data_IF_418035539671
#
_entry.id   IF_418035539671
#
_cell.length_a   1.000
_cell.length_b   1.000
_cell.length_c   1.000
_cell.angle_alpha   90.00
_cell.angle_beta   90.00
_cell.angle_gamma   90.00
#
_symmetry.space_group_name_H-M   'P 1'
#
loop_
_entity.id
_entity.type
_entity.pdbx_description
1 polymer ?
#
# COMPACT_ATOMS: atom_id res chain seq x y z
N UNK A 1 -15.40 -0.40 -32.26
CA UNK A 1 -15.47 0.53 -30.93
C UNK A 1 -14.46 0.82 -29.91
N UNK A 2 -13.26 1.69 -30.12
CA UNK A 2 -12.75 2.17 -28.90
C UNK A 2 -13.41 2.29 -27.62
N UNK A 3 -13.07 1.62 -26.60
CA UNK A 3 -13.96 1.94 -25.17
C UNK A 3 -12.49 3.38 -25.08
N UNK A 4 -13.31 4.60 -25.02
CA UNK A 4 -13.08 5.82 -24.42
C UNK A 4 -12.27 5.90 -22.73
N UNK A 5 -11.51 5.28 -22.07
CA UNK A 5 -11.26 5.47 -20.84
C UNK A 5 -11.47 6.86 -20.15
N UNK A 6 -12.02 7.11 -19.61
CA UNK A 6 -12.08 7.84 -18.80
C UNK A 6 -11.65 8.29 -17.65
N UNK A 7 -10.62 9.15 -18.16
CA UNK A 7 -9.03 9.46 -16.97
C UNK A 7 -10.06 10.21 -15.46
N UNK A 8 -9.66 8.92 -14.67
CA UNK A 8 -10.52 9.81 -13.11
C UNK A 8 -9.03 10.68 -12.84
N UNK A 9 -9.99 11.97 -12.82
CA UNK A 9 -9.43 13.17 -12.52
C UNK A 9 -8.68 13.13 -10.71
N UNK A 10 -7.79 12.21 -10.77
CA UNK A 10 -6.95 12.58 -9.31
C UNK A 10 -7.13 13.84 -8.76
N UNK A 11 -7.80 13.99 -7.05
CA UNK A 11 -7.66 15.15 -7.01
C UNK A 11 -6.58 15.73 -6.10
N UNK A 12 -5.61 16.86 -6.96
CA UNK A 12 -4.56 17.24 -6.54
C UNK A 12 -4.12 16.75 -4.69
N UNK A 13 -5.42 17.65 -3.80
CA UNK A 13 -4.84 17.19 -2.68
C UNK A 13 -4.54 15.29 -2.21
N UNK A 14 -4.88 14.63 -2.84
CA UNK A 14 -4.60 13.05 -2.86
C UNK A 14 -2.92 13.14 -3.24
N UNK A 15 -2.81 13.70 -3.75
CA UNK A 15 -1.53 13.40 -4.57
C UNK A 15 -0.09 14.39 -3.82
N UNK A 16 -0.80 15.40 -2.69
CA UNK A 16 0.06 16.13 -1.89
C UNK A 16 -0.15 15.06 -0.23
N UNK A 17 -0.48 14.09 -0.58
CA UNK A 17 -0.98 12.75 0.96
C UNK A 17 0.70 12.23 0.94
N UNK A 18 0.93 12.02 2.27
CA UNK A 18 1.69 11.16 2.81
C UNK A 18 1.08 10.09 3.41
N UNK A 19 1.49 8.92 2.89
CA UNK A 19 0.91 7.78 3.59
C UNK A 19 2.01 7.15 4.38
N UNK A 20 2.05 6.29 5.43
CA UNK A 20 2.60 5.36 6.17
C UNK A 20 2.26 3.98 5.83
N UNK A 21 2.69 3.05 6.33
CA UNK A 21 2.46 2.05 6.85
C UNK A 21 1.48 1.62 8.41
N UNK A 22 0.61 1.01 8.48
CA UNK A 22 -0.10 1.31 9.31
C UNK A 22 0.81 0.38 10.43
N UNK A 23 1.01 1.11 11.43
CA UNK A 23 1.80 0.40 12.70
C UNK A 23 1.50 -0.73 13.64
N UNK A 24 0.18 -0.83 13.48
CA UNK A 24 -0.77 -2.25 13.52
C UNK A 24 -0.01 -3.59 12.94
N UNK A 25 -0.03 -3.24 11.54
CA UNK A 25 0.10 -4.25 10.39
C UNK A 25 1.80 -4.67 10.77
N UNK A 26 2.32 -6.41 11.02
CA UNK A 26 3.35 -6.20 10.68
C UNK A 26 3.57 -6.74 9.81
N UNK A 27 5.05 -6.18 9.20
CA UNK A 27 5.65 -6.85 8.36
C UNK A 27 6.84 -7.18 7.69
N UNK A 28 7.66 -7.70 7.24
CA UNK A 28 9.31 -8.09 7.19
C UNK A 28 9.67 -7.94 5.51
N UNK A 29 11.07 -7.73 5.36
CA UNK A 29 11.56 -7.91 4.37
C UNK A 29 12.74 -9.50 4.09
N UNK A 30 12.74 -10.33 3.18
CA UNK A 30 12.94 -11.53 3.08
C UNK A 30 14.31 -11.14 2.35
N UNK A 31 15.41 -12.41 2.90
CA UNK A 31 16.67 -12.33 1.95
C UNK A 31 17.01 -11.44 0.58
N UNK A 32 15.98 -12.26 -0.06
CA UNK A 32 15.87 -11.99 -1.59
C UNK A 32 14.90 -10.27 -2.02
N UNK A 33 15.00 -9.12 -0.53
CA UNK A 33 14.63 -8.39 -0.82
C UNK A 33 13.00 -7.81 -1.16
N UNK A 34 12.19 -8.99 -0.66
CA UNK A 34 10.71 -9.00 -1.27
C UNK A 34 10.12 -8.45 0.36
N UNK A 35 9.06 -7.44 0.30
CA UNK A 35 8.21 -7.35 1.40
C UNK A 35 7.34 -8.33 1.69
N UNK A 36 6.89 -8.85 2.47
CA UNK A 36 5.40 -9.90 3.01
C UNK A 36 4.85 -8.85 3.93
N UNK A 37 3.82 -8.70 3.94
CA UNK A 37 2.62 -7.86 4.97
C UNK A 37 2.12 -9.24 5.50
N UNK A 38 2.08 -9.59 6.75
CA UNK A 38 1.13 -10.28 7.88
C UNK A 38 -0.17 -9.99 8.20
N UNK A 39 -1.24 -10.79 7.38
CA UNK A 39 -2.47 -10.67 7.89
C UNK A 39 -2.91 -11.35 8.63
N UNK A 40 -3.62 -11.20 9.66
CA UNK A 40 -3.99 -11.51 10.87
C UNK A 40 -5.51 -11.34 10.58
N UNK A 41 -6.21 -12.50 10.83
CA UNK A 41 -7.82 -12.81 10.57
C UNK A 41 -8.12 -12.50 11.56
N UNK A 42 -8.57 -11.56 12.42
CA UNK A 42 -9.11 -11.16 13.26
C UNK A 42 -10.37 -10.73 13.11
N UNK A 43 -11.88 -11.40 13.48
CA UNK A 43 -13.09 -10.82 13.65
C UNK A 43 -13.76 -12.36 14.50
N UNK A 44 -15.07 -11.95 15.14
CA UNK A 44 -16.04 -12.45 16.23
C UNK A 44 -16.23 -13.79 16.20
N UNK A 45 -15.84 -14.48 14.71
CA UNK A 45 -16.46 -15.56 14.47
C UNK A 45 -15.34 -16.45 14.65
N UNK A 46 -14.60 -15.85 15.40
CA UNK A 46 -12.81 -16.67 15.19
C UNK A 46 -12.96 -18.45 15.91
N UNK A 47 -14.08 -18.51 17.15
CA UNK A 47 -14.43 -19.96 17.80
C UNK A 47 -14.26 -21.14 16.66
N UNK A 48 -15.43 -20.48 15.61
CA UNK A 48 -15.73 -21.70 14.56
C UNK A 48 -14.79 -21.89 13.41
N UNK A 49 -14.06 -20.82 13.30
CA UNK A 49 -12.78 -20.99 12.09
C UNK A 49 -11.57 -22.09 12.73
N UNK A 50 -11.53 -21.68 14.00
CA UNK A 50 -10.24 -22.31 14.50
C UNK A 50 -10.64 -23.77 14.50
N UNK A 51 -12.03 -24.85 15.02
CA UNK A 51 -12.17 -25.57 15.29
C UNK A 51 -12.97 -26.41 14.25
N UNK A 52 -13.05 -26.22 12.79
CA UNK A 52 -13.38 -26.45 11.32
C UNK A 52 -12.33 -26.61 10.43
N UNK A 53 -11.37 -25.58 10.25
CA UNK A 53 -10.47 -25.37 9.42
C UNK A 53 -8.84 -25.31 10.35
N UNK A 54 -8.44 -26.21 9.78
CA UNK A 54 -6.57 -25.78 9.68
C UNK A 54 -5.76 -24.44 9.33
N UNK A 55 -6.83 -23.71 9.13
CA UNK A 55 -6.32 -22.34 8.37
C UNK A 55 -5.14 -21.68 9.43
N UNK A 56 -3.98 -20.99 9.24
CA UNK A 56 -2.86 -20.39 10.15
C UNK A 56 -3.99 -19.01 10.56
N UNK A 57 -3.50 -18.57 11.69
CA UNK A 57 -4.25 -17.48 12.27
C UNK A 57 -3.93 -16.30 11.84
N UNK A 58 -2.41 -16.30 10.96
CA UNK A 58 -1.88 -15.45 10.04
C UNK A 58 -1.60 -15.88 8.74
N UNK A 59 -1.70 -14.89 7.56
CA UNK A 59 -1.61 -14.92 6.18
C UNK A 59 -0.66 -14.55 5.86
N UNK A 60 0.77 -14.71 4.83
CA UNK A 60 1.76 -13.65 4.57
C UNK A 60 1.27 -14.09 3.41
N UNK A 61 1.89 -12.19 2.88
CA UNK A 61 1.11 -11.90 1.62
C UNK A 61 2.89 -11.02 1.21
N UNK A 62 3.19 -11.86 0.11
CA UNK A 62 4.24 -11.72 -0.55
C UNK A 62 3.99 -10.49 -1.92
N UNK A 63 4.65 -9.02 -1.51
CA UNK A 63 4.76 -8.87 -2.50
C UNK A 63 5.48 -8.40 -3.85
N UNK A 64 5.19 -7.76 -5.49
CA UNK A 64 5.63 -8.50 -6.21
C UNK A 64 6.52 -7.24 -5.86
N UNK A 65 8.09 -7.22 -7.47
CA UNK A 65 8.40 -6.41 -7.52
C UNK A 65 8.23 -4.97 -7.23
N UNK A 66 7.28 -4.66 -8.28
CA UNK A 66 6.50 -3.52 -8.06
C UNK A 66 5.60 -2.88 -6.60
N UNK A 67 5.15 -4.20 -6.39
CA UNK A 67 4.51 -3.41 -4.32
C UNK A 67 5.59 -3.62 -3.56
N UNK A 68 6.50 -4.38 -3.52
CA UNK A 68 8.07 -4.05 -3.16
C UNK A 68 8.51 -2.86 -2.80
N UNK A 69 8.75 -1.64 -4.45
CA UNK A 69 9.40 -1.32 -4.65
C UNK A 69 8.67 0.15 -3.92
N UNK A 70 7.24 -0.19 -3.79
CA UNK A 70 6.33 1.16 -3.67
C UNK A 70 6.42 1.04 -1.96
N UNK A 71 6.17 -0.02 -1.64
CA UNK A 71 5.88 -0.08 -0.36
C UNK A 71 7.14 0.55 0.14
N UNK A 72 8.43 0.25 -0.17
CA UNK A 72 9.65 0.79 0.48
C UNK A 72 9.68 2.44 0.09
N UNK A 73 8.92 2.86 -0.48
CA UNK A 73 9.12 3.76 -0.97
C UNK A 73 8.18 4.69 -0.01
N UNK A 74 7.33 4.84 0.58
CA UNK A 74 6.80 4.96 1.82
C UNK A 74 7.31 5.17 2.80
N UNK A 75 8.06 5.98 3.19
CA UNK A 75 8.60 6.25 4.01
C UNK A 75 8.57 7.30 4.91
N UNK A 76 6.73 7.93 5.06
CA UNK A 76 6.34 8.62 5.49
C UNK A 76 6.58 9.97 5.69
N UNK A 77 7.67 10.25 4.57
CA UNK A 77 8.25 11.69 4.24
C UNK A 77 7.41 11.79 2.68
N UNK A 78 7.95 11.36 2.21
CA UNK A 78 7.04 10.96 0.30
C UNK A 78 5.64 11.41 0.09
N UNK A 79 5.44 12.40 -0.26
CA UNK A 79 3.91 13.00 -1.40
C UNK A 79 3.65 10.76 -1.69
N UNK A 80 2.51 11.01 -2.46
CA UNK A 80 1.69 9.99 -3.58
C UNK A 80 2.70 10.56 -4.96
N UNK A 81 2.94 12.27 -4.84
CA UNK A 81 3.32 12.61 -6.03
C UNK A 81 4.69 11.77 -6.08
N UNK A 82 5.28 12.37 -5.01
CA UNK A 82 6.38 11.73 -5.20
C UNK A 82 7.04 10.47 -5.09
N UNK A 83 6.46 9.53 -4.57
CA UNK A 83 6.24 8.12 -4.58
C UNK A 83 5.95 7.40 -6.41
N UNK A 84 5.31 8.44 -7.42
CA UNK A 84 4.85 7.86 -8.56
C UNK A 84 6.46 8.25 -9.27
N UNK A 85 6.45 9.69 -8.96
CA UNK A 85 7.98 9.75 -10.18
C UNK A 85 9.10 8.89 -10.08
N UNK A 86 9.28 8.22 -8.13
CA UNK A 86 10.39 7.22 -8.06
C UNK A 86 9.96 6.03 -8.36
N UNK A 87 8.69 5.55 -8.99
CA UNK A 87 8.36 4.40 -9.47
C UNK A 87 8.63 4.71 -10.88
N UNK A 88 8.64 5.72 -11.37
CA UNK A 88 8.54 5.95 -13.08
C UNK A 88 10.43 5.73 -13.15
N UNK A 89 10.78 6.26 -11.89
CA UNK A 89 12.46 6.15 -12.43
C UNK A 89 12.95 4.72 -11.92
N UNK A 90 12.33 4.05 -11.14
CA UNK A 90 12.68 2.30 -10.88
C UNK A 90 12.07 1.88 -12.06
N UNK A 91 11.08 1.98 -12.75
CA UNK A 91 10.33 1.44 -13.93
C UNK A 91 10.10 2.07 -15.23
N UNK A 92 11.22 2.42 -16.06
CA UNK A 92 10.99 3.88 -17.23
C UNK A 92 10.10 2.71 -18.15
N UNK A 93 10.65 1.55 -18.33
CA UNK A 93 9.94 1.44 -19.65
C UNK A 93 8.48 1.28 -19.77
N UNK A 94 7.57 1.31 -18.36
CA UNK A 94 6.52 1.66 -17.79
C UNK A 94 5.92 3.10 -17.20
N UNK A 95 6.32 4.18 -17.76
CA UNK A 95 6.11 5.70 -17.28
C UNK A 95 4.53 6.17 -17.34
N UNK A 96 4.05 5.38 -18.91
CA UNK A 96 2.79 6.11 -19.51
C UNK A 96 1.63 5.51 -18.04
N UNK A 97 1.70 4.35 -17.63
CA UNK A 97 0.84 4.04 -16.62
C UNK A 97 1.19 3.96 -15.40
N UNK A 98 1.96 4.57 -14.88
CA UNK A 98 2.71 4.47 -13.65
C UNK A 98 2.01 5.14 -12.45
N UNK A 99 1.64 6.09 -13.33
CA UNK A 99 0.48 6.90 -11.96
C UNK A 99 -1.01 5.99 -12.22
N UNK A 100 -1.60 5.61 -12.77
CA UNK A 100 -2.73 4.62 -12.50
C UNK A 100 -2.08 3.25 -11.30
N UNK A 101 -1.05 2.68 -12.15
CA UNK A 101 -0.80 1.54 -10.93
C UNK A 101 -0.58 1.50 -9.74
N UNK A 102 0.30 2.97 -9.30
CA UNK A 102 0.47 3.26 -8.19
C UNK A 102 -0.99 3.89 -7.81
N UNK A 103 -1.49 4.40 -7.60
CA UNK A 103 -2.96 4.89 -7.63
C UNK A 103 -3.89 3.49 -6.79
N UNK A 104 -4.13 2.74 -8.11
CA UNK A 104 -4.82 1.87 -7.65
C UNK A 104 -3.92 0.78 -6.08
N UNK A 105 -2.54 0.32 -6.53
CA UNK A 105 -1.35 -0.49 -5.40
C UNK A 105 -2.29 0.60 -4.21
N UNK A 106 -2.06 1.68 -4.37
CA UNK A 106 -1.85 2.30 -2.91
C UNK A 106 -3.84 2.49 -2.03
N UNK A 107 -4.78 2.09 -3.18
CA UNK A 107 -6.15 2.42 -2.77
C UNK A 107 -6.68 0.92 -2.29
N UNK A 108 -5.51 -0.15 -2.69
CA UNK A 108 -5.92 -1.58 -2.25
C UNK A 108 -5.37 -1.62 -1.06
N UNK A 109 -4.26 -1.22 -0.51
CA UNK A 109 -3.46 -0.89 0.71
C UNK A 109 -4.57 -0.23 1.60
N UNK A 110 -5.05 0.80 1.08
CA UNK A 110 -5.82 1.59 2.12
C UNK A 110 -6.96 0.80 2.31
N UNK A 111 -8.03 0.14 1.60
CA UNK A 111 -8.88 -0.68 1.84
C UNK A 111 -8.98 -1.69 2.61
N UNK A 112 -7.55 -2.12 2.58
CA UNK A 112 -6.72 -3.22 3.08
C UNK A 112 -6.28 -2.83 4.62
N UNK A 113 -6.66 -1.54 5.17
CA UNK A 113 -5.93 -1.25 5.98
C UNK A 113 -4.17 -1.37 6.70
N UNK A 114 -3.58 -1.77 5.56
CA UNK A 114 -2.22 -1.80 5.49
C UNK A 114 -1.33 -0.33 5.68
N UNK A 115 -2.10 0.48 5.08
CA UNK A 115 -1.58 1.97 5.05
C UNK A 115 -2.60 2.44 5.40
N UNK A 116 -1.89 4.18 5.88
CA UNK A 116 -2.86 5.08 6.56
C UNK A 116 -2.30 6.31 6.25
N UNK A 117 -2.89 7.44 6.14
CA UNK A 117 -2.97 9.05 5.79
C UNK A 117 -2.14 9.12 7.11
N UNK A 118 -0.72 9.93 6.73
CA UNK A 118 0.14 10.91 7.75
C UNK A 118 -0.69 11.93 8.23
N UNK A 119 -1.41 12.03 9.19
CA UNK A 119 -1.49 13.87 9.63
C UNK A 119 -0.77 14.36 10.31
N UNK A 120 -0.15 15.39 10.08
CA UNK A 120 0.83 16.05 10.47
C UNK A 120 0.05 15.93 11.70
N UNK A 121 1.02 15.35 12.95
CA UNK A 121 0.73 15.51 14.47
C UNK A 121 0.50 17.46 14.33
N UNK A 122 -0.58 18.03 14.40
CA UNK A 122 -0.50 19.57 15.12
C UNK A 122 0.52 19.50 16.27
N UNK A 123 1.70 20.67 16.09
CA UNK A 123 2.89 20.43 17.18
C UNK A 123 1.85 21.27 18.14
N UNK A 124 1.21 20.40 19.36
CA UNK A 124 1.34 20.98 20.51
C UNK A 124 2.38 21.99 20.52
N UNK A 125 2.18 23.34 20.59
CA UNK A 125 2.68 24.16 21.05
C UNK A 125 3.05 23.98 22.54
N UNK A 126 3.36 23.95 23.26
CA UNK A 126 3.89 23.60 24.87
C UNK A 126 4.27 25.62 25.22
#
# INVERSE_FOLDING_TARGET
MAKKNKTKKIDRNYMDMVLIHNPERKWSEREDGIVVIELEHKGPHHKIAQKLFHKPRVSQIALDAHGTALWKALDGKRTVFEVVNLMKEFFPKEEDRMLDRVIAFLHTLQVNQFVTISYPRKRMED
#
